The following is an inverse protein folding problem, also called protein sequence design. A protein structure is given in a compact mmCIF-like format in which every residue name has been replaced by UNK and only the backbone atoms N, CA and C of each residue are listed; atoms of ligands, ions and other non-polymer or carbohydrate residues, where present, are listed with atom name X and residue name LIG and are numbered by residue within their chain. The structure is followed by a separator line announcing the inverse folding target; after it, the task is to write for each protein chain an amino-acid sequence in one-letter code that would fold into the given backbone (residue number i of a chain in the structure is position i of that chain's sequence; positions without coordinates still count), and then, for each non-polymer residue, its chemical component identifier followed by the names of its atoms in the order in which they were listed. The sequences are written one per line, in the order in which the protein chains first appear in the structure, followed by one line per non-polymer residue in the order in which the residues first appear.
data_IF_214641045329
#
_entry.id   IF_214641045329
#
_cell.length_a   1.000
_cell.length_b   1.000
_cell.length_c   1.000
_cell.angle_alpha   90.00
_cell.angle_beta   90.00
_cell.angle_gamma   90.00
#
_symmetry.space_group_name_H-M   'P 1'
#
loop_
_entity.id
_entity.type
_entity.pdbx_description
1 polymer ?
#
# COMPACT_ATOMS: atom_id res chain seq x y z
N UNK A 1 -1.26 30.08 2.33
CA UNK A 1 -1.19 29.72 1.37
C UNK A 1 -0.80 28.06 2.36
N UNK A 2 -0.96 27.19 2.86
CA UNK A 2 0.15 26.54 3.39
C UNK A 2 0.02 24.96 2.36
N UNK A 3 1.38 24.93 1.59
CA UNK A 3 1.84 24.02 1.26
C UNK A 3 2.22 22.75 1.76
N UNK A 4 0.51 22.15 2.88
CA UNK A 4 1.28 20.74 2.84
C UNK A 4 1.78 19.91 2.46
N UNK A 5 3.44 19.56 2.36
CA UNK A 5 3.92 18.23 1.70
C UNK A 5 3.30 17.03 1.84
N UNK A 6 2.37 16.99 1.32
CA UNK A 6 2.25 15.49 0.77
C UNK A 6 2.85 14.28 0.75
N UNK A 7 3.26 13.73 1.85
CA UNK A 7 4.35 12.63 1.82
C UNK A 7 3.89 11.82 0.64
N UNK A 8 4.85 12.04 -0.69
CA UNK A 8 4.44 11.46 -2.06
C UNK A 8 5.28 9.93 -1.67
N UNK A 9 5.26 9.29 -0.37
CA UNK A 9 5.91 7.92 -0.28
C UNK A 9 5.63 7.23 1.12
N UNK A 10 5.70 5.70 0.67
CA UNK A 10 5.37 5.24 1.97
C UNK A 10 6.28 4.58 2.27
N UNK A 11 6.56 4.31 3.65
CA UNK A 11 7.87 3.56 4.00
C UNK A 11 7.54 2.25 4.59
N UNK A 12 8.52 0.78 4.38
CA UNK A 12 8.55 -0.44 4.52
C UNK A 12 9.66 -0.16 5.91
N UNK A 13 8.79 -0.35 7.21
CA UNK A 13 9.98 -0.65 8.63
C UNK A 13 9.40 -1.51 9.14
N UNK A 14 10.05 -1.06 10.64
CA UNK A 14 9.56 -2.04 11.45
C UNK A 14 10.56 -3.44 11.79
N UNK A 15 10.20 -4.65 11.84
CA UNK A 15 11.05 -5.85 12.15
C UNK A 15 11.42 -6.53 10.59
N UNK A 16 12.04 -5.61 9.70
CA UNK A 16 12.27 -6.18 8.08
C UNK A 16 14.01 -6.09 8.60
N UNK A 17 14.77 -6.39 7.71
CA UNK A 17 16.25 -6.35 7.47
C UNK A 17 16.44 -5.38 6.28
N UNK A 18 15.44 -4.95 5.53
CA UNK A 18 16.44 -3.62 4.39
C UNK A 18 14.95 -3.17 4.65
N UNK A 19 14.67 -1.82 5.47
CA UNK A 19 13.86 -0.56 5.51
C UNK A 19 13.91 -0.25 3.42
N UNK A 20 12.38 0.12 3.18
CA UNK A 20 11.92 0.07 1.63
C UNK A 20 11.22 1.54 1.81
N UNK A 21 11.74 2.02 0.69
CA UNK A 21 10.78 3.37 0.24
C UNK A 21 10.13 3.09 -0.74
N UNK A 22 8.66 3.14 -0.56
CA UNK A 22 7.67 2.87 -1.79
C UNK A 22 7.45 4.49 -2.33
N UNK A 23 7.34 4.46 -3.49
CA UNK A 23 7.39 5.38 -4.09
C UNK A 23 6.25 5.14 -5.18
N UNK A 24 5.28 5.69 -5.13
CA UNK A 24 4.30 4.92 -6.35
C UNK A 24 3.95 6.00 -7.76
N UNK A 25 4.93 7.18 -7.75
CA UNK A 25 5.06 7.96 -8.74
C UNK A 25 6.07 7.53 -10.21
N UNK A 26 6.74 6.30 -9.52
CA UNK A 26 7.77 5.34 -10.85
C UNK A 26 6.84 4.31 -11.18
N UNK A 27 5.36 3.96 -10.46
CA UNK A 27 4.66 2.70 -10.71
C UNK A 27 4.28 3.16 -12.27
N UNK A 28 3.96 4.56 -12.63
CA UNK A 28 3.56 4.10 -13.72
C UNK A 28 4.11 3.56 -14.66
N UNK A 29 5.38 3.41 -14.99
CA UNK A 29 6.63 2.57 -16.07
C UNK A 29 6.74 1.21 -15.47
N UNK A 30 5.81 1.00 -14.20
CA UNK A 30 6.45 -0.59 -13.36
C UNK A 30 5.54 -1.86 -14.74
N UNK A 31 6.43 -2.88 -15.43
CA UNK A 31 5.73 -3.36 -16.06
C UNK A 31 4.48 -4.14 -15.37
N UNK A 32 4.65 -4.22 -14.19
CA UNK A 32 3.97 -4.94 -12.95
C UNK A 32 2.40 -4.68 -12.88
N UNK A 33 2.54 -3.42 -13.16
CA UNK A 33 1.52 -2.99 -13.16
C UNK A 33 0.21 -3.22 -13.66
N UNK A 34 -1.22 -3.52 -13.12
CA UNK A 34 -2.38 -3.72 -13.77
C UNK A 34 -3.54 -3.15 -13.90
N UNK A 35 -4.75 -3.33 -14.28
CA UNK A 35 -5.98 -2.62 -14.04
C UNK A 35 -6.70 -3.47 -12.32
N UNK A 36 -6.79 -2.41 -11.34
CA UNK A 36 -7.41 -3.11 -10.35
C UNK A 36 -8.36 -3.82 -10.48
N UNK A 37 -9.40 -3.84 -11.62
CA UNK A 37 -10.24 -4.75 -11.90
C UNK A 37 -10.51 -5.65 -12.26
N UNK A 38 -8.70 -6.05 -12.82
CA UNK A 38 -8.54 -7.28 -12.90
C UNK A 38 -8.31 -8.47 -12.08
N UNK A 39 -8.59 -8.03 -10.79
CA UNK A 39 -8.19 -8.45 -9.71
C UNK A 39 -9.68 -8.45 -8.65
N UNK A 40 -10.42 -7.04 -8.41
CA UNK A 40 -11.40 -6.98 -7.88
C UNK A 40 -12.15 -6.15 -8.63
N UNK A 41 -12.95 -7.11 -9.25
CA UNK A 41 -14.00 -6.50 -10.20
C UNK A 41 -15.36 -5.43 -9.73
N UNK A 42 -15.80 -4.34 -10.47
CA UNK A 42 -16.08 -3.01 -9.90
C UNK A 42 -15.38 -2.08 -9.43
N UNK A 43 -14.02 -2.08 -9.28
CA UNK A 43 -13.06 -1.22 -9.26
C UNK A 43 -12.53 -0.14 -10.28
N UNK A 44 -11.98 0.50 -10.23
CA UNK A 44 -11.31 1.64 -10.90
C UNK A 44 -9.57 1.79 -10.73
N UNK A 45 -8.92 1.85 -11.26
CA UNK A 45 -7.68 2.20 -11.20
C UNK A 45 -6.39 1.60 -11.41
N UNK A 46 -4.74 1.67 -11.44
CA UNK A 46 -3.56 0.98 -11.71
C UNK A 46 -3.13 0.82 -10.02
N UNK A 47 -2.87 -0.42 -10.32
CA UNK A 47 -2.57 -1.28 -9.16
C UNK A 47 -1.14 -2.09 -9.28
N UNK A 48 -0.28 -2.38 -8.18
CA UNK A 48 0.76 -3.15 -7.88
C UNK A 48 0.27 -4.00 -6.85
N UNK A 49 0.74 -5.07 -6.83
CA UNK A 49 0.97 -6.22 -5.75
C UNK A 49 1.78 -5.41 -4.74
N UNK A 50 1.41 -5.59 -3.36
CA UNK A 50 2.06 -5.20 -2.08
C UNK A 50 3.53 -6.28 -1.86
N UNK A 51 2.80 -7.58 -1.58
CA UNK A 51 4.09 -8.66 -1.66
C UNK A 51 5.33 -8.45 -2.77
N UNK A 52 5.93 -8.30 -3.23
CA UNK A 52 6.75 -7.92 -3.54
C UNK A 52 8.07 -7.40 -3.15
N UNK A 53 7.05 -6.23 -2.83
CA UNK A 53 7.72 -5.21 -1.67
C UNK A 53 8.06 -5.93 -0.12
N UNK A 54 7.40 -6.03 0.20
CA UNK A 54 7.34 -6.72 1.71
C UNK A 54 8.75 -8.06 1.45
N UNK A 55 8.61 -9.17 0.59
CA UNK A 55 9.70 -9.89 0.64
C UNK A 55 11.03 -9.37 0.30
N UNK A 56 11.04 -8.40 -0.55
CA UNK A 56 12.47 -7.51 -0.62
C UNK A 56 12.74 -6.50 0.74
N UNK A 57 12.00 -6.78 1.57
CA UNK A 57 12.36 -5.85 2.80
C UNK A 57 12.97 -7.20 3.90
N UNK A 58 12.87 -8.37 2.99
CA UNK A 58 13.34 -9.85 4.24
C UNK A 58 12.53 -9.63 5.51
N UNK A 59 11.30 -9.65 5.91
CA UNK A 59 10.77 -9.87 7.07
C UNK A 59 11.43 -10.55 7.81
N UNK A 60 11.09 -10.51 9.46
CA UNK A 60 11.91 -11.49 10.21
C UNK A 60 10.41 -12.48 10.21
N UNK A 61 11.00 -13.63 9.93
CA UNK A 61 10.28 -14.97 10.31
C UNK A 61 9.35 -14.93 12.03
N UNK A 62 9.33 -14.21 12.49
CA UNK A 62 8.66 -14.37 13.59
C UNK A 62 7.70 -12.68 13.32
N UNK A 63 7.60 -12.35 12.41
CA UNK A 63 6.82 -11.09 11.83
C UNK A 63 5.32 -11.75 11.60
N UNK A 64 4.00 -11.08 12.07
CA UNK A 64 2.69 -11.96 12.21
C UNK A 64 2.01 -11.14 11.74
N UNK A 65 1.96 -9.38 11.41
CA UNK A 65 1.21 -8.63 11.24
C UNK A 65 2.19 -7.34 10.10
N UNK A 66 1.28 -6.90 9.57
CA UNK A 66 1.80 -4.97 9.11
C UNK A 66 0.36 -3.95 9.87
N UNK A 67 1.40 -3.44 10.21
CA UNK A 67 0.75 -2.06 10.89
C UNK A 67 0.69 -0.84 9.33
N UNK A 68 -0.51 -0.54 8.95
CA UNK A 68 -0.61 0.25 7.75
C UNK A 68 -1.21 1.81 8.86
N UNK A 69 0.18 2.31 8.86
CA UNK A 69 0.31 3.68 9.30
C UNK A 69 -0.86 4.84 8.88
N UNK A 70 -1.25 5.90 8.75
CA UNK A 70 -2.08 6.51 8.28
C UNK A 70 -2.10 8.14 8.73
N UNK A 71 -1.63 9.13 8.14
CA UNK A 71 -1.94 10.51 8.54
C UNK A 71 -3.13 11.14 8.58
N UNK A 72 -4.20 10.44 8.18
CA UNK A 72 -5.52 10.60 8.58
C UNK A 72 -6.24 9.44 8.94
N UNK A 73 -7.28 9.36 9.99
CA UNK A 73 -8.04 8.07 10.78
C UNK A 73 -7.20 7.15 11.32
N UNK A 74 -7.76 6.18 12.00
CA UNK A 74 -6.57 4.90 12.72
C UNK A 74 -6.07 3.62 12.03
N UNK A 75 -4.64 3.42 12.71
CA UNK A 75 -3.67 2.77 11.94
C UNK A 75 -5.05 1.26 11.92
N UNK A 76 -4.73 0.34 10.39
CA UNK A 76 -5.31 -0.96 10.59
C UNK A 76 -4.33 -1.60 10.30
N UNK A 77 -4.45 -2.64 11.28
CA UNK A 77 -3.74 -4.05 11.37
C UNK A 77 -4.00 -5.30 10.64
N UNK A 78 -3.03 -5.49 9.58
CA UNK A 78 -3.34 -6.60 8.44
C UNK A 78 -2.05 -7.70 9.57
N UNK A 79 -2.71 -9.05 8.71
CA UNK A 79 -1.94 -10.14 8.94
C UNK A 79 -0.68 -9.90 7.79
N UNK A 80 0.20 -10.55 8.40
CA UNK A 80 1.30 -10.72 7.38
C UNK A 80 1.01 -11.37 5.76
N UNK A 81 0.08 -12.83 5.63
CA UNK A 81 -1.17 -13.07 4.45
C UNK A 81 -1.17 -12.31 3.56
N UNK A 82 -2.59 -11.42 4.92
CA UNK A 82 -3.66 -9.88 4.16
C UNK A 82 -2.16 -8.99 3.27
N UNK A 83 -1.12 -8.77 4.06
CA UNK A 83 -0.48 -7.63 3.07
C UNK A 83 0.56 -8.16 2.32
N UNK A 84 0.57 -9.83 2.37
CA UNK A 84 1.33 -10.17 0.90
C UNK A 84 0.56 -10.39 -0.16
N UNK A 85 -0.80 -10.30 0.02
CA UNK A 85 -1.83 -10.30 -1.20
C UNK A 85 -2.47 -9.04 -1.97
N UNK A 86 -2.23 -7.68 -0.94
CA UNK A 86 -2.95 -6.78 -0.70
C UNK A 86 -1.76 -5.79 -1.83
N UNK A 87 -3.13 -5.26 -2.71
CA UNK A 87 -3.14 -4.32 -3.56
C UNK A 87 -2.77 -2.92 -3.50
N UNK A 88 -2.11 -2.02 -4.12
CA UNK A 88 -1.36 -0.66 -3.93
C UNK A 88 -2.40 0.07 -5.23
N UNK A 89 -3.34 0.62 -5.08
CA UNK A 89 -4.06 0.79 -6.45
C UNK A 89 -3.15 2.58 -5.89
N UNK A 90 -2.35 3.13 -7.23
CA UNK A 90 -1.52 4.62 -7.41
C UNK A 90 -1.87 5.25 -8.37
N UNK A 91 -2.80 4.87 -9.12
CA UNK A 91 -3.47 5.95 -10.54
C UNK A 91 -5.22 5.54 -10.78
N UNK A 92 -5.77 6.34 -10.62
CA UNK A 92 -7.21 6.46 -11.02
C UNK A 92 -7.50 7.34 -12.15
N UNK A 93 -8.27 7.02 -13.32
CA UNK A 93 -9.02 8.08 -14.33
C UNK A 93 -6.84 8.28 -15.05
N UNK A 94 -5.73 7.35 -15.29
CA UNK A 94 -4.59 7.68 -15.49
C UNK A 94 -3.94 8.73 -14.81
N UNK A 95 -4.41 9.34 -13.34
CA UNK A 95 -3.92 10.82 -12.71
C UNK A 95 -3.32 9.52 -11.51
N UNK A 96 -2.10 10.12 -10.97
CA UNK A 96 -1.85 9.58 -9.59
C UNK A 96 -2.91 9.61 -8.49
N UNK A 97 -2.98 9.19 -7.28
CA UNK A 97 -4.00 9.00 -5.97
C UNK A 97 -3.52 10.27 -5.55
N UNK A 98 -4.03 11.57 -5.41
CA UNK A 98 -3.84 12.40 -4.51
C UNK A 98 -4.32 12.37 -3.51
N UNK A 99 -5.88 12.62 -3.46
CA UNK A 99 -6.61 12.74 -2.51
C UNK A 99 -6.37 11.17 -1.49
N UNK A 100 -6.65 11.10 -0.40
CA UNK A 100 -6.07 10.16 0.35
C UNK A 100 -4.98 9.36 0.19
N UNK A 101 -4.00 9.92 -0.92
CA UNK A 101 -2.58 9.31 -1.70
C UNK A 101 -1.52 8.75 -0.52
N UNK A 102 -0.10 9.03 -0.85
CA UNK A 102 0.14 8.76 -2.10
C UNK A 102 -0.66 7.83 -3.16
N UNK A 103 -1.07 6.27 -2.77
CA UNK A 103 -1.41 5.09 -2.90
C UNK A 103 -2.50 4.92 -1.65
N UNK A 104 -3.92 4.08 -2.14
CA UNK A 104 -4.65 3.24 -1.76
C UNK A 104 -4.37 1.34 -1.40
N UNK A 105 -4.68 1.26 -0.27
CA UNK A 105 -4.31 -0.53 -0.28
C UNK A 105 -5.89 -0.95 -0.04
N UNK A 106 -6.10 -2.34 -1.65
CA UNK A 106 -7.31 -3.15 -1.06
C UNK A 106 -6.77 -4.46 -0.68
N UNK A 107 -7.52 -5.34 -0.14
CA UNK A 107 -7.74 -6.28 0.11
C UNK A 107 -7.75 -7.04 -0.79
N UNK A 108 -6.85 -8.31 -1.17
CA UNK A 108 -6.83 -9.44 -2.86
C UNK A 108 -8.65 -9.82 -2.13
N UNK A 109 -9.08 -10.20 -1.48
CA UNK A 109 -10.87 -10.54 -1.83
C UNK A 109 -11.52 -9.14 -1.88
N UNK A 110 -11.23 -8.03 -2.00
CA UNK A 110 -11.93 -7.07 -2.24
C UNK A 110 -12.82 -6.55 -0.80
N UNK A 111 -13.18 -6.95 0.28
CA UNK A 111 -13.49 -6.80 1.41
C UNK A 111 -13.71 -5.41 1.55
N UNK A 112 -12.72 -5.14 1.28
CA UNK A 112 -12.10 -3.49 1.74
C UNK A 112 -12.96 -2.43 0.98
N UNK A 113 -13.39 -2.91 -0.43
CA UNK A 113 -13.28 -2.48 -1.66
C UNK A 113 -14.04 -0.61 -1.69
N UNK A 114 -14.61 -0.51 -1.05
CA UNK A 114 -15.25 0.49 -0.36
C UNK A 114 -15.01 1.46 0.61
N UNK A 115 -14.22 1.18 1.06
CA UNK A 115 -13.81 1.82 2.25
C UNK A 115 -11.48 1.11 2.25
N UNK A 116 -10.94 1.26 1.05
CA UNK A 116 -9.93 1.10 1.24
C UNK A 116 -8.96 2.02 2.16
N UNK A 117 -7.47 1.16 2.23
CA UNK A 117 -7.03 1.96 3.59
C UNK A 117 -6.09 3.07 2.86
N UNK A 118 -6.83 4.25 3.33
CA UNK A 118 -5.84 5.69 2.28
C UNK A 118 -5.15 6.62 3.49
N UNK A 119 -4.40 7.16 2.83
CA UNK A 119 -3.43 8.14 3.61
C UNK A 119 -2.31 7.58 4.15
N UNK A 120 -2.07 6.67 3.38
CA UNK A 120 -0.82 5.41 4.27
C UNK A 120 0.26 6.37 4.16
N UNK A 121 1.17 6.39 5.36
CA UNK A 121 2.59 6.64 5.35
C UNK A 121 3.53 5.70 5.61
N UNK A 122 2.96 4.95 6.43
CA UNK A 122 4.03 4.00 6.69
C UNK A 122 3.35 2.61 6.85
N UNK A 123 4.14 0.93 6.28
CA UNK A 123 3.99 0.38 6.75
C UNK A 123 5.07 -0.40 7.74
N UNK A 124 4.56 -0.70 8.85
CA UNK A 124 5.03 -1.67 10.11
C UNK A 124 5.01 -3.03 10.33
N UNK A 125 6.29 -3.58 9.91
CA UNK A 125 6.30 -4.92 10.43
C UNK A 125 6.28 -5.39 11.34
N UNK A 126 5.57 -5.88 12.37
CA UNK A 126 5.21 -6.10 13.51
C UNK A 126 5.17 -7.87 14.13
N UNK A 127 5.52 -7.97 15.11
CA UNK A 127 5.42 -9.87 16.05
C UNK A 127 3.98 -9.14 17.06
N UNK A 128 2.90 -9.20 17.02
CA UNK A 128 2.33 -9.36 18.11
C UNK A 128 2.06 -10.63 19.13
#
# INVERSE_FOLDING_TARGET
MMVIFMNSVILVTGKVKFRITLDPSIWIIDDRKFPLSDRIPGTEGLAVELGPFLTNAEPDPAATHVICHRSQGKPVTLTMEEAHSALMCFAKENKPIREGGPALLYLADGSNKEQPVDFLTQLEVVAL
#
